data_IF_184420727892
#
_entry.id   IF_184420727892
#
_cell.length_a   1.000
_cell.length_b   1.000
_cell.length_c   1.000
_cell.angle_alpha   90.00
_cell.angle_beta   90.00
_cell.angle_gamma   90.00
#
_symmetry.space_group_name_H-M   'P 1'
#
loop_
_entity.id
_entity.type
_entity.pdbx_description
1 polymer ?
#
# COMPACT_ATOMS: atom_id res chain seq x y z
N UNK A 1 34.64 -6.62 18.23
CA UNK A 1 33.63 -6.78 17.58
C UNK A 1 32.92 -6.38 16.55
N UNK A 2 32.90 -6.30 15.20
CA UNK A 2 32.95 -5.22 13.78
C UNK A 2 31.49 -5.75 13.43
N UNK A 3 30.79 -4.77 13.94
CA UNK A 3 29.09 -4.34 13.56
C UNK A 3 29.07 -3.97 12.14
N UNK A 4 30.11 -3.96 11.31
CA UNK A 4 29.49 -3.63 9.46
C UNK A 4 29.91 -4.82 9.03
N UNK A 5 29.31 -6.03 9.44
CA UNK A 5 28.61 -7.26 8.65
C UNK A 5 27.54 -8.23 8.36
N UNK A 6 26.27 -7.03 9.31
CA UNK A 6 25.23 -7.55 9.15
C UNK A 6 24.40 -7.25 8.38
N UNK A 7 24.94 -5.74 7.63
CA UNK A 7 23.82 -5.25 6.40
C UNK A 7 24.52 -5.29 4.79
N UNK A 8 25.05 -6.43 4.59
CA UNK A 8 24.97 -6.68 3.09
C UNK A 8 24.46 -8.12 2.91
N UNK A 9 23.46 -8.58 2.34
CA UNK A 9 22.64 -9.21 1.84
C UNK A 9 21.05 -9.06 2.25
N UNK A 10 20.57 -8.61 1.44
CA UNK A 10 20.24 -8.83 -0.21
C UNK A 10 19.28 -7.56 -0.19
N UNK A 11 20.06 -7.27 -1.68
CA UNK A 11 19.10 -6.46 -2.41
C UNK A 11 18.44 -7.41 -3.27
N UNK A 12 16.80 -7.65 -2.59
CA UNK A 12 15.94 -8.48 -3.72
C UNK A 12 16.35 -7.97 -4.85
N UNK A 13 16.72 -8.11 -5.67
CA UNK A 13 16.76 -7.84 -6.91
C UNK A 13 14.70 -8.03 -7.18
N UNK A 14 14.06 -7.41 -7.73
CA UNK A 14 12.66 -7.20 -7.84
C UNK A 14 12.28 -9.16 -8.85
N UNK A 15 11.86 -9.40 -8.45
CA UNK A 15 11.51 -11.18 -8.73
C UNK A 15 11.08 -10.68 -10.06
N UNK A 16 11.57 -11.70 -11.33
CA UNK A 16 11.22 -11.44 -12.67
C UNK A 16 9.51 -11.55 -12.60
N UNK A 17 9.11 -10.69 -13.27
CA UNK A 17 7.58 -9.78 -13.16
C UNK A 17 6.33 -11.13 -13.31
N UNK A 18 6.65 -12.30 -13.98
CA UNK A 18 5.82 -13.20 -13.52
C UNK A 18 5.76 -13.94 -12.01
N UNK A 19 6.83 -13.97 -11.62
CA UNK A 19 6.89 -14.65 -10.14
C UNK A 19 6.04 -13.39 -9.55
N UNK A 20 6.35 -12.35 -9.51
CA UNK A 20 6.17 -11.09 -9.05
C UNK A 20 4.16 -11.38 -9.04
N UNK A 21 3.68 -11.28 -9.95
CA UNK A 21 2.21 -11.77 -10.51
C UNK A 21 1.65 -12.55 -10.31
N UNK A 22 2.47 -14.02 -9.90
CA UNK A 22 1.76 -14.97 -9.49
C UNK A 22 1.76 -15.33 -8.05
N UNK A 23 3.10 -14.41 -7.17
CA UNK A 23 2.83 -14.27 -6.01
C UNK A 23 1.44 -13.15 -5.34
N UNK A 24 1.09 -12.17 -6.23
CA UNK A 24 0.42 -11.15 -5.84
C UNK A 24 -0.49 -11.90 -5.67
N UNK A 25 -1.29 -12.49 -7.14
CA UNK A 25 -2.65 -13.55 -7.05
C UNK A 25 -2.70 -14.42 -5.80
N UNK A 26 -2.01 -15.39 -5.52
CA UNK A 26 -2.17 -16.31 -4.35
C UNK A 26 -1.99 -15.51 -3.10
N UNK A 27 -1.82 -13.69 -2.65
CA UNK A 27 -1.42 -13.42 -1.84
C UNK A 27 -2.73 -12.76 -1.44
N UNK A 28 -3.50 -12.63 -2.60
CA UNK A 28 -4.79 -12.05 -2.87
C UNK A 28 -6.19 -12.88 -3.05
N UNK A 29 -5.91 -13.97 -3.61
CA UNK A 29 -7.16 -14.81 -3.08
C UNK A 29 -6.85 -15.91 -1.58
N UNK A 30 -5.55 -15.81 -0.96
CA UNK A 30 -5.58 -16.34 0.59
C UNK A 30 -6.45 -14.95 1.53
N UNK A 31 -6.06 -13.58 1.52
CA UNK A 31 -6.96 -12.73 2.02
C UNK A 31 -8.15 -12.51 1.55
N UNK A 32 -8.52 -12.35 0.88
CA UNK A 32 -9.80 -12.31 0.32
C UNK A 32 -10.89 -13.51 0.87
N UNK A 33 -10.26 -14.93 0.23
CA UNK A 33 -10.80 -16.33 1.42
C UNK A 33 -10.89 -15.83 2.62
N UNK A 34 -10.49 -14.97 3.64
CA UNK A 34 -10.09 -14.73 4.88
C UNK A 34 -11.16 -13.43 5.43
N UNK A 35 -11.58 -12.47 4.45
CA UNK A 35 -12.48 -11.39 4.67
C UNK A 35 -13.71 -11.89 4.72
N UNK A 36 -14.52 -11.93 5.48
CA UNK A 36 -16.18 -12.15 5.93
C UNK A 36 -16.85 -11.36 4.57
N UNK A 37 -17.94 -11.46 4.21
CA UNK A 37 -19.01 -10.92 3.32
C UNK A 37 -18.35 -10.31 1.97
N UNK A 38 -19.29 -9.71 0.99
CA UNK A 38 -18.42 -8.94 -0.17
C UNK A 38 -17.29 -8.05 -0.06
N UNK A 39 -16.05 -8.49 -0.59
CA UNK A 39 -15.12 -7.69 -0.50
C UNK A 39 -14.94 -6.44 -1.27
N UNK A 40 -16.44 -6.72 -2.46
CA UNK A 40 -17.14 -5.45 -3.93
C UNK A 40 -15.62 -5.11 -4.58
N UNK A 41 -15.40 -6.20 -5.04
CA UNK A 41 -14.16 -5.51 -5.74
C UNK A 41 -14.57 -5.42 -7.25
N UNK A 42 -13.99 -4.46 -7.84
CA UNK A 42 -14.67 -3.67 -9.12
C UNK A 42 -13.65 -5.15 -10.03
N UNK A 43 -14.81 -5.05 -11.50
CA UNK A 43 -14.05 -5.46 -12.46
C UNK A 43 -12.35 -5.22 -12.49
N UNK A 44 -11.76 -6.16 -13.59
CA UNK A 44 -9.99 -5.63 -13.89
C UNK A 44 -10.23 -4.27 -15.00
N UNK A 45 -8.70 -3.49 -14.52
CA UNK A 45 -8.43 -2.24 -15.31
C UNK A 45 -8.32 -3.13 -16.54
N UNK A 46 -8.21 -1.99 -17.69
CA UNK A 46 -7.04 -2.64 -19.19
C UNK A 46 -5.74 -2.39 -18.88
N UNK A 47 -5.29 -2.90 -19.63
CA UNK A 47 -3.74 -2.40 -20.04
C UNK A 47 -3.74 -1.25 -20.89
N UNK A 48 -4.70 -0.45 -21.12
CA UNK A 48 -4.73 0.91 -21.83
C UNK A 48 -5.14 1.81 -20.71
N UNK A 49 -5.84 1.55 -19.68
CA UNK A 49 -5.97 2.16 -18.34
C UNK A 49 -5.13 2.36 -17.65
N UNK A 50 -4.02 1.41 -17.19
CA UNK A 50 -2.64 1.42 -16.71
C UNK A 50 -1.65 2.00 -17.60
N UNK A 51 -1.06 1.83 -18.48
CA UNK A 51 -0.39 2.15 -19.77
C UNK A 51 -0.74 4.06 -19.54
N UNK A 52 -1.78 4.07 -19.69
CA UNK A 52 -2.37 5.45 -19.19
C UNK A 52 -1.79 6.37 -17.86
N UNK A 53 -2.62 5.60 -17.06
CA UNK A 53 -1.99 5.83 -15.44
C UNK A 53 -0.26 6.32 -15.20
N UNK A 54 0.47 5.08 -15.52
CA UNK A 54 2.12 5.21 -15.64
C UNK A 54 2.49 6.45 -16.66
N UNK A 55 1.75 6.78 -17.74
CA UNK A 55 2.07 8.19 -18.69
C UNK A 55 1.58 9.04 -17.84
N UNK A 56 0.88 9.44 -17.39
CA UNK A 56 0.67 10.35 -16.13
C UNK A 56 1.27 11.03 -15.19
N UNK A 57 1.84 9.41 -14.62
CA UNK A 57 2.79 9.37 -13.19
C UNK A 57 3.86 9.36 -13.69
N UNK A 58 4.33 9.33 -15.19
CA UNK A 58 6.01 9.80 -15.59
C UNK A 58 7.14 8.64 -15.31
N UNK A 59 5.84 7.23 -14.55
CA UNK A 59 7.04 5.91 -14.23
C UNK A 59 6.02 4.98 -14.30
N UNK A 60 6.56 3.77 -14.33
CA UNK A 60 5.77 2.75 -14.64
C UNK A 60 5.63 1.66 -12.99
N UNK A 61 4.30 1.58 -13.21
CA UNK A 61 4.36 0.90 -11.98
C UNK A 61 4.66 -0.20 -11.70
N UNK A 62 4.89 -0.89 -10.26
CA UNK A 62 5.64 -2.05 -9.73
C UNK A 62 4.60 -3.40 -10.41
N UNK A 63 4.95 -4.31 -11.04
CA UNK A 63 4.89 -5.57 -11.42
C UNK A 63 3.22 -6.37 -10.89
N UNK A 64 3.25 -6.33 -9.60
CA UNK A 64 2.52 -6.70 -8.62
C UNK A 64 1.40 -5.59 -8.63
N UNK A 65 1.51 -4.24 -8.77
CA UNK A 65 0.79 -2.97 -8.22
C UNK A 65 0.29 -3.46 -9.53
N UNK A 66 0.56 -3.30 -11.03
CA UNK A 66 -0.38 -3.69 -12.27
C UNK A 66 -1.08 -5.05 -12.03
N UNK A 67 -0.51 -6.32 -11.58
CA UNK A 67 -1.12 -7.24 -11.37
C UNK A 67 -2.37 -7.11 -10.81
N UNK A 68 -2.42 -6.47 -9.64
CA UNK A 68 -3.54 -6.01 -8.84
C UNK A 68 -4.47 -5.53 -9.24
N UNK A 69 -3.96 -4.35 -10.24
CA UNK A 69 -5.37 -4.11 -11.28
C UNK A 69 -5.93 -4.35 -12.12
N UNK A 70 -4.85 -5.51 -12.88
CA UNK A 70 -5.48 -6.07 -13.98
C UNK A 70 -6.32 -7.69 -13.27
N UNK A 71 -6.56 -7.55 -11.61
CA UNK A 71 -7.51 -8.43 -11.42
C UNK A 71 -8.60 -7.42 -11.35
N UNK A 72 -8.07 -6.58 -10.38
CA UNK A 72 -9.41 -5.57 -9.75
C UNK A 72 -9.32 -4.00 -10.14
N UNK A 73 -10.05 -3.21 -10.42
CA UNK A 73 -9.75 -1.98 -10.85
C UNK A 73 -10.09 -1.07 -9.85
N UNK A 74 -9.78 -1.49 -7.95
CA UNK A 74 -9.86 -0.59 -7.18
C UNK A 74 -11.35 -1.62 -6.09
N UNK A 75 -11.86 -1.07 -4.75
CA UNK A 75 -12.86 -1.75 -4.20
C UNK A 75 -14.17 -0.69 -4.42
N UNK A 76 -15.64 -0.99 -3.90
CA UNK A 76 -16.73 -0.27 -4.27
C UNK A 76 -15.87 0.84 -3.10
N UNK A 77 -16.24 2.38 -3.09
CA UNK A 77 -16.05 3.42 -2.37
C UNK A 77 -17.73 3.71 -1.70
N UNK A 78 -17.71 4.13 -0.79
CA UNK A 78 -18.57 4.39 0.09
C UNK A 78 -19.32 5.82 -0.45
N UNK A 79 -20.32 5.80 -0.56
CA UNK A 79 -20.97 7.53 -1.24
C UNK A 79 -22.84 7.59 -0.66
N UNK A 80 -23.35 8.57 -0.61
CA UNK A 80 -24.56 8.85 -0.08
C UNK A 80 -25.55 7.84 -1.22
N UNK A 81 -25.17 8.00 -2.44
CA UNK A 81 -25.84 7.12 -3.10
C UNK A 81 -26.01 5.29 -3.48
N UNK A 82 -25.02 5.55 -3.01
CA UNK A 82 -24.43 3.82 -2.96
C UNK A 82 -23.34 3.59 -1.36
N UNK A 83 -24.77 3.33 -0.52
CA UNK A 83 -23.71 3.61 1.35
C UNK A 83 -23.42 2.38 1.76
N UNK A 84 -22.48 1.31 1.05
CA UNK A 84 -22.49 -0.18 1.06
C UNK A 84 -20.78 0.50 1.73
N UNK A 85 -20.31 -0.44 2.40
CA UNK A 85 -18.92 0.04 2.74
C UNK A 85 -18.09 -1.69 2.09
N UNK A 86 -17.11 -1.52 1.79
CA UNK A 86 -16.31 -2.68 1.26
C UNK A 86 -15.47 -2.51 2.63
N UNK A 87 -15.22 -4.44 2.65
CA UNK A 87 -13.86 -4.59 3.66
C UNK A 87 -12.85 -4.54 3.05
N UNK A 88 -12.04 -3.37 3.39
CA UNK A 88 -10.58 -2.82 2.84
C UNK A 88 -9.51 -4.03 2.75
N UNK A 89 -9.20 -4.04 1.65
CA UNK A 89 -7.50 -4.78 1.44
C UNK A 89 -7.01 -4.58 1.75
N UNK A 90 -7.22 -3.06 2.51
CA UNK A 90 -4.86 -2.45 2.86
C UNK A 90 -5.58 -2.37 4.59
N UNK A 91 -5.84 -3.70 5.42
CA UNK A 91 -6.33 -3.43 6.67
C UNK A 91 -7.41 -2.18 6.69
N UNK A 92 -8.38 -2.70 6.19
CA UNK A 92 -9.51 -1.86 6.71
C UNK A 92 -9.80 -0.86 5.56
N UNK A 93 -8.85 -0.25 4.83
CA UNK A 93 -8.82 0.98 3.82
C UNK A 93 -9.23 0.23 2.40
N UNK A 94 -9.93 1.10 1.93
CA UNK A 94 -10.52 0.18 0.75
C UNK A 94 -9.51 0.54 -0.55
N UNK A 95 -9.11 -0.12 -1.51
CA UNK A 95 -8.13 0.30 -2.91
C UNK A 95 -9.35 1.38 -3.64
N UNK A 96 -8.63 2.29 -3.73
CA UNK A 96 -8.76 3.14 -5.12
C UNK A 96 -8.75 2.53 -6.35
N UNK A 97 -9.94 2.89 -6.93
CA UNK A 97 -9.91 2.94 -9.06
C UNK A 97 -8.89 3.77 -9.16
N UNK A 98 -8.16 2.80 -10.38
CA UNK A 98 -6.91 3.86 -10.90
C UNK A 98 -7.41 5.30 -11.41
N UNK A 99 -8.69 5.16 -11.28
CA UNK A 99 -9.11 7.05 -11.90
C UNK A 99 -8.63 7.99 -10.33
N UNK A 100 -9.14 7.16 -9.47
CA UNK A 100 -9.25 7.96 -8.14
C UNK A 100 -7.53 7.99 -7.69
N UNK A 101 -7.09 6.77 -7.76
CA UNK A 101 -5.41 7.14 -7.53
C UNK A 101 -5.17 8.06 -8.17
N UNK A 102 -4.68 8.16 -9.83
CA UNK A 102 -4.51 9.38 -10.37
C UNK A 102 -5.48 11.12 -9.70
N UNK A 103 -6.61 10.94 -9.71
CA UNK A 103 -7.06 12.30 -8.95
C UNK A 103 -6.35 12.29 -7.69
N UNK A 104 -5.78 11.71 -6.31
CA UNK A 104 -5.28 11.74 -5.17
C UNK A 104 -3.74 12.42 -5.35
N UNK A 105 -3.34 11.75 -6.42
CA UNK A 105 -1.97 11.79 -6.78
C UNK A 105 -1.69 13.27 -7.82
N UNK A 106 -2.83 13.93 -8.38
CA UNK A 106 -2.84 15.14 -8.76
C UNK A 106 -3.52 16.53 -7.28
N UNK A 107 -3.75 15.55 -6.50
CA UNK A 107 -3.91 16.90 -5.31
C UNK A 107 -3.22 16.93 -4.64
N UNK A 108 -1.66 16.20 -4.61
CA UNK A 108 -0.50 16.51 -4.12
C UNK A 108 0.13 17.15 -4.96
N UNK A 109 -0.17 17.70 -5.88
CA UNK A 109 0.94 18.63 -6.80
C UNK A 109 1.75 19.30 -6.23
N UNK A 110 2.62 19.82 -6.43
CA UNK A 110 3.39 21.31 -5.95
C UNK A 110 3.98 21.15 -3.98
N UNK A 111 3.00 20.25 -3.42
CA UNK A 111 3.59 20.04 -2.29
C UNK A 111 5.12 19.55 -1.85
N UNK A 112 5.80 19.62 -2.93
CA UNK A 112 7.53 19.12 -2.95
C UNK A 112 8.00 19.93 -2.91
N UNK A 113 7.22 21.12 -3.05
CA UNK A 113 8.05 21.96 -2.60
C UNK A 113 8.19 23.16 -1.42
N UNK A 114 7.27 22.12 -0.19
CA UNK A 114 6.98 23.26 1.14
C UNK A 114 7.85 21.87 1.81
N UNK A 115 9.07 22.63 1.93
CA UNK A 115 10.35 22.58 2.34
C UNK A 115 10.47 22.58 3.94
N UNK A 116 9.54 23.78 4.41
CA UNK A 116 9.09 24.28 5.73
C UNK A 116 8.21 22.81 6.55
N UNK A 117 7.81 21.81 5.52
CA UNK A 117 7.12 20.69 6.42
C UNK A 117 7.41 19.43 6.78
N UNK A 118 8.93 19.44 5.35
CA UNK A 118 9.37 18.53 5.87
C UNK A 118 10.80 18.00 7.03
N UNK A 119 10.72 19.30 8.10
CA UNK A 119 11.35 19.75 8.79
C UNK A 119 10.37 18.53 10.32
N UNK A 120 9.42 18.21 9.98
CA UNK A 120 8.86 17.42 10.37
C UNK A 120 8.24 15.85 10.28
N UNK A 121 9.14 15.60 9.30
CA UNK A 121 9.32 14.15 8.11
C UNK A 121 9.83 13.44 8.59
N UNK A 122 9.61 11.98 9.13
CA UNK A 122 10.58 10.96 9.23
C UNK A 122 10.33 9.66 8.34
N UNK A 123 11.15 8.95 8.70
CA UNK A 123 11.22 7.17 7.97
C UNK A 123 11.24 6.41 9.26
N UNK A 124 10.51 5.08 8.98
CA UNK A 124 10.46 4.35 9.80
C UNK A 124 10.16 2.83 9.14
N UNK A 125 11.11 2.26 9.20
CA UNK A 125 12.61 2.53 9.76
C UNK A 125 13.70 3.34 8.80
N UNK A 126 14.29 4.38 9.45
CA UNK A 126 15.52 5.16 8.99
C UNK A 126 15.86 5.32 7.83
N UNK A 127 15.95 6.15 7.08
CA UNK A 127 16.22 6.39 5.42
C UNK A 127 15.60 5.03 4.32
N UNK A 128 14.77 4.88 4.81
CA UNK A 128 14.05 3.68 4.03
C UNK A 128 13.08 4.17 3.07
N UNK A 129 12.47 5.69 3.44
CA UNK A 129 11.33 6.40 3.19
C UNK A 129 12.52 8.23 2.81
N UNK A 130 12.16 8.76 2.22
CA UNK A 130 12.40 9.91 1.77
C UNK A 130 11.74 10.91 3.01
N UNK A 131 12.38 11.55 4.10
CA UNK A 131 12.40 12.37 4.88
C UNK A 131 11.67 13.28 4.75
N UNK A 132 10.32 13.35 3.79
CA UNK A 132 9.84 14.72 3.05
C UNK A 132 8.44 14.51 3.41
N UNK A 133 7.35 15.85 2.87
CA UNK A 133 6.05 15.97 3.32
C UNK A 133 5.64 15.15 2.12
N UNK A 134 6.03 15.26 1.40
CA UNK A 134 5.82 14.94 -0.57
C UNK A 134 6.66 14.40 -1.50
N UNK A 135 6.70 13.17 -2.06
CA UNK A 135 7.20 12.73 -3.13
C UNK A 135 6.44 12.53 -4.04
N UNK A 136 6.29 13.07 -5.34
CA UNK A 136 5.70 12.60 -6.20
C UNK A 136 5.47 10.94 -6.88
N UNK A 137 6.84 9.80 -6.86
CA UNK A 137 6.94 9.12 -6.66
C UNK A 137 6.22 7.90 -5.49
N UNK A 138 5.60 8.77 -4.80
CA UNK A 138 4.56 8.23 -3.68
C UNK A 138 3.25 7.98 -4.41
N UNK A 139 2.80 6.94 -4.68
CA UNK A 139 1.54 6.53 -5.36
C UNK A 139 0.24 6.20 -4.56
N UNK A 140 -0.56 6.57 -4.23
CA UNK A 140 -1.64 6.47 -3.47
C UNK A 140 -2.36 5.10 -3.90
N UNK A 141 -2.90 4.04 -2.96
CA UNK A 141 -3.32 2.61 -2.97
C UNK A 141 -4.82 3.06 -2.86
N UNK A 142 -5.05 3.88 -1.66
CA UNK A 142 -5.61 4.16 -0.89
C UNK A 142 -6.21 5.33 -0.28
N UNK A 143 -7.03 5.96 0.47
CA UNK A 143 -7.36 7.08 0.88
C UNK A 143 -8.60 7.17 2.29
N UNK A 144 -7.76 7.83 3.37
CA UNK A 144 -8.95 7.67 4.50
C UNK A 144 -10.13 8.88 4.49
N UNK A 145 -10.18 9.60 3.68
CA UNK A 145 -11.01 10.51 3.44
C UNK A 145 -10.59 12.00 4.02
N UNK A 146 -9.19 12.03 4.85
CA UNK A 146 -8.71 13.50 5.10
C UNK A 146 -7.19 13.31 4.50
N UNK A 147 -7.18 13.01 4.00
CA UNK A 147 -5.85 13.17 2.74
C UNK A 147 -4.72 12.07 3.29
N UNK A 148 -4.91 11.22 3.85
CA UNK A 148 -4.05 9.88 4.08
C UNK A 148 -4.19 8.41 3.67
N UNK A 149 -3.05 7.97 2.94
CA UNK A 149 -2.84 6.90 2.37
C UNK A 149 -1.81 5.63 2.31
N UNK A 150 -2.27 4.64 2.35
CA UNK A 150 -0.98 3.39 2.35
C UNK A 150 -1.47 3.52 0.29
N UNK A 151 0.21 3.06 -0.01
CA UNK A 151 0.43 3.32 -1.07
C UNK A 151 1.71 2.74 -1.00
N UNK A 152 2.40 3.00 -2.90
CA UNK A 152 3.55 2.47 -3.29
C UNK A 152 4.81 3.58 -3.17
N UNK A 153 6.00 3.32 -3.08
CA UNK A 153 7.24 4.47 -3.01
C UNK A 153 7.77 3.72 -4.12
N UNK A 154 7.92 5.02 -5.22
CA UNK A 154 8.48 4.78 -6.45
C UNK A 154 9.67 5.68 -6.45
N UNK A 155 10.06 6.06 -5.61
CA UNK A 155 11.39 7.35 -5.24
C UNK A 155 11.56 7.10 -3.94
N UNK A 156 12.50 5.41 -3.52
CA UNK A 156 12.96 5.48 -1.79
C UNK A 156 14.19 6.28 -1.38
N UNK A 157 13.98 6.55 -0.08
CA UNK A 157 15.09 6.90 0.57
C UNK A 157 16.29 5.73 0.20
N UNK A 158 17.53 5.93 0.93
CA UNK A 158 18.42 5.78 0.39
C UNK A 158 19.28 4.13 0.98
N UNK A 159 17.93 3.39 1.85
CA UNK A 159 18.11 2.16 2.28
C UNK A 159 16.91 1.68 1.93
N UNK A 160 15.57 2.19 1.03
CA UNK A 160 14.73 1.60 0.73
C UNK A 160 14.62 1.05 -0.71
N UNK A 161 13.47 0.40 -0.74
CA UNK A 161 12.99 -0.50 -2.11
C UNK A 161 11.99 0.71 -3.12
N UNK A 162 12.43 0.16 -4.22
CA UNK A 162 11.23 0.95 -5.20
C UNK A 162 10.31 -0.24 -5.84
N UNK A 163 9.44 0.36 -5.27
CA UNK A 163 7.56 -0.63 -5.02
C UNK A 163 7.74 -0.75 -3.50
N UNK A 164 7.90 -0.78 -2.79
CA UNK A 164 8.36 -0.72 -1.37
C UNK A 164 6.47 -0.13 -0.85
N UNK A 165 6.14 -0.94 0.06
CA UNK A 165 4.38 -0.39 0.48
C UNK A 165 4.92 0.81 1.72
N UNK A 166 4.42 1.56 2.03
CA UNK A 166 4.35 3.01 2.98
C UNK A 166 2.84 3.64 3.55
N UNK A 167 3.43 3.88 4.37
CA UNK A 167 2.43 5.19 4.38
C UNK A 167 2.61 6.56 4.55
N UNK A 168 1.62 7.25 3.71
CA UNK A 168 2.11 8.79 3.37
C UNK A 168 0.77 9.65 3.69
N UNK A 169 0.66 10.83 3.95
CA UNK A 169 -0.63 11.46 3.88
C UNK A 169 -0.42 12.72 4.68
N UNK A 170 -1.57 13.72 4.41
CA UNK A 170 -1.43 14.99 5.45
C UNK A 170 -1.29 14.99 7.17
N UNK A 171 -1.68 13.86 7.59
CA UNK A 171 -1.64 13.96 9.23
C UNK A 171 0.17 13.05 9.63
N UNK A 172 1.16 12.41 8.41
CA UNK A 172 1.85 11.66 8.45
C UNK A 172 3.10 12.46 8.28
N UNK A 173 3.60 12.06 9.84
CA UNK A 173 4.66 12.79 10.11
C UNK A 173 6.01 11.83 10.04
N UNK A 174 5.49 10.05 9.93
CA UNK A 174 6.73 9.27 10.35
C UNK A 174 6.28 7.88 9.23
N UNK A 175 6.92 8.08 8.20
CA UNK A 175 6.26 7.24 7.13
C UNK A 175 6.78 5.76 7.19
N UNK A 176 5.69 5.34 7.32
CA UNK A 176 6.33 3.59 8.00
C UNK A 176 6.13 2.87 6.72
N UNK A 177 7.72 2.37 6.35
CA UNK A 177 7.50 1.16 5.32
C UNK A 177 6.46 -0.41 6.25
N UNK A 178 5.35 -0.63 5.68
CA UNK A 178 4.96 -2.15 5.57
C UNK A 178 5.21 -3.30 5.25
N UNK A 179 5.58 -2.87 4.35
CA UNK A 179 6.19 -4.22 3.53
C UNK A 179 7.10 -3.77 2.24
N UNK A 180 8.50 -4.86 1.83
CA UNK A 180 9.18 -4.20 0.62
C UNK A 180 8.59 -4.72 -0.63
N UNK A 181 7.23 -5.07 -0.88
CA UNK A 181 6.54 -5.18 -2.52
C UNK A 181 5.26 -5.43 -2.04
N UNK A 182 4.33 -5.02 -2.66
CA UNK A 182 2.53 -4.99 -2.77
C UNK A 182 2.64 -6.58 -2.31
N UNK A 183 2.93 -7.84 -3.42
CA UNK A 183 2.31 -8.93 -2.75
C UNK A 183 2.95 -9.19 -1.27
N UNK A 184 4.25 -8.60 -0.66
CA UNK A 184 4.24 -9.06 0.59
C UNK A 184 3.27 -8.47 1.78
N UNK A 185 3.06 -7.14 1.43
CA UNK A 185 1.98 -6.65 1.74
C UNK A 185 0.54 -7.37 2.19
N UNK A 186 0.27 -7.99 1.04
CA UNK A 186 -1.08 -8.85 1.20
C UNK A 186 -0.91 -9.95 1.75
N UNK A 187 0.40 -10.72 1.38
CA UNK A 187 0.49 -12.15 2.55
C UNK A 187 0.78 -11.56 3.90
N UNK A 188 1.16 -10.25 4.60
CA UNK A 188 1.19 -10.10 5.87
C UNK A 188 -0.30 -10.23 6.19
N UNK A 189 -0.91 -9.05 5.73
CA UNK A 189 -2.28 -8.93 5.68
C UNK A 189 -3.16 -10.32 6.63
N UNK A 190 -2.98 -10.82 5.20
CA UNK A 190 -3.36 -12.73 5.27
C UNK A 190 -3.17 -13.33 6.48
N UNK A 191 -2.01 -13.12 6.92
CA UNK A 191 -0.77 -13.77 7.84
C UNK A 191 -1.84 -13.15 9.42
N UNK A 192 -1.72 -12.15 9.66
CA UNK A 192 -2.05 -10.97 10.74
C UNK A 192 -3.80 -11.44 10.49
N UNK A 193 -4.97 -11.72 10.01
CA UNK A 193 -6.03 -12.35 9.66
C UNK A 193 -6.05 -13.87 9.65
N UNK A 194 -5.10 -14.50 9.95
CA UNK A 194 -4.55 -15.43 10.27
C UNK A 194 -4.75 -16.25 11.85
N UNK A 195 -3.62 -15.19 12.50
CA UNK A 195 -3.37 -15.58 13.63
C UNK A 195 -4.56 -14.55 14.95
N UNK A 196 -5.12 -13.67 14.30
CA UNK A 196 -6.26 -12.83 15.26
C UNK A 196 -5.84 -11.41 15.35
N UNK A 197 -4.65 -11.50 14.78
CA UNK A 197 -4.06 -10.20 15.17
C UNK A 197 -4.61 -8.65 14.44
N UNK A 198 -4.90 -8.94 13.34
CA UNK A 198 -6.50 -8.11 12.76
C UNK A 198 -7.28 -9.11 12.48
N UNK A 199 -8.66 -8.27 12.91
CA UNK A 199 -9.87 -9.15 12.66
C UNK A 199 -10.70 -8.47 12.21
N UNK A 200 -11.14 -8.70 10.54
CA UNK A 200 -12.11 -7.76 10.03
C UNK A 200 -13.26 -7.79 10.78
N UNK A 201 -14.16 -7.17 10.41
CA UNK A 201 -15.91 -6.60 10.62
C UNK A 201 -16.69 -7.84 10.19
N UNK A 202 -16.98 -8.67 10.90
CA UNK A 202 -18.56 -9.57 9.74
C UNK A 202 -19.64 -8.63 9.93
N UNK A 203 -19.57 -7.15 10.91
CA UNK A 203 -20.51 -5.95 11.03
C UNK A 203 -20.57 -5.28 8.94
N UNK A 204 -21.88 -5.43 8.20
CA UNK A 204 -21.42 -4.41 6.87
C UNK A 204 -21.96 -3.14 6.97
N UNK A 205 -22.65 -2.39 8.32
CA UNK A 205 -22.56 -0.91 8.75
C UNK A 205 -21.78 -0.63 9.57
N UNK A 206 -20.55 -1.44 9.88
CA UNK A 206 -19.37 -1.31 10.49
C UNK A 206 -18.25 -1.74 10.07
N UNK A 207 -17.89 -1.95 8.93
CA UNK A 207 -16.77 -2.90 8.08
C UNK A 207 -15.09 -2.92 8.67
N UNK A 208 -15.09 -1.60 10.12
CA UNK A 208 -13.43 -1.50 10.03
C UNK A 208 -12.93 -2.50 10.69
N UNK A 209 -11.63 -2.65 10.36
CA UNK A 209 -10.85 -3.36 10.94
C UNK A 209 -10.29 -3.46 12.43
N UNK A 210 -10.47 -4.32 13.49
CA UNK A 210 -10.38 -3.94 14.50
C UNK A 210 -8.63 -4.83 14.12
N UNK A 211 -7.08 -4.16 15.30
CA UNK A 211 -6.01 -4.62 15.58
C UNK A 211 -5.35 -4.81 16.79
N UNK A 212 -4.94 -5.71 17.10
CA UNK A 212 -4.33 -5.88 18.46
C UNK A 212 -3.07 -5.02 19.09
N UNK A 213 -2.70 -4.35 17.95
CA UNK A 213 -1.92 -3.24 18.45
C UNK A 213 -1.98 -2.57 16.97
N UNK A 214 -1.31 -0.97 17.12
CA UNK A 214 -0.87 -0.34 15.52
C UNK A 214 -0.15 -1.12 14.60
N UNK A 215 -1.13 -0.37 13.68
CA UNK A 215 -0.57 -1.43 12.34
C UNK A 215 0.41 -0.89 11.76
N UNK A 216 1.13 0.30 11.94
CA UNK A 216 2.53 -0.05 11.83
C UNK A 216 3.60 -0.71 13.00
N UNK A 217 3.10 -1.01 13.97
CA UNK A 217 3.97 -2.67 14.69
C UNK A 217 3.70 -3.92 14.29
N UNK A 218 2.48 -3.86 13.39
CA UNK A 218 2.02 -5.50 12.83
C UNK A 218 2.77 -5.62 11.43
N UNK A 219 3.10 -4.94 10.93
CA UNK A 219 3.82 -4.70 9.41
C UNK A 219 5.16 -5.21 9.75
N UNK A 220 5.86 -5.52 8.83
CA UNK A 220 7.41 -5.60 8.70
C UNK A 220 7.99 -5.42 6.98
N UNK A 221 8.66 -3.87 7.88
CA UNK A 221 9.53 -3.47 6.36
C UNK A 221 10.11 -4.43 5.61
N UNK A 222 10.62 -5.70 5.98
CA UNK A 222 11.37 -6.79 4.76
C UNK A 222 10.67 -7.77 4.72
N UNK A 223 8.86 -7.90 5.06
CA UNK A 223 8.33 -9.40 4.64
C UNK A 223 7.97 -10.75 5.74
N UNK A 224 9.00 -10.04 6.55
CA UNK A 224 9.05 -11.03 7.39
C UNK A 224 7.49 -11.44 8.28
N UNK A 225 7.03 -12.53 9.07
CA UNK A 225 6.11 -13.13 9.85
C UNK A 225 6.15 -12.37 10.65
N UNK A 226 4.98 -11.95 11.47
CA UNK A 226 4.94 -10.78 12.56
C UNK A 226 5.53 -11.65 14.05
N UNK A 227 5.90 -11.45 14.78
CA UNK A 227 6.38 -12.11 15.86
C UNK A 227 5.92 -11.87 17.02
#
# INVERSE_FOLDING_TARGET
>A
MDLGRLFRRGNHDPAPADDATDRLRAALARLVARIPGDTMLHPPATEAALTHAETHLGRELPADVRALYLLHDGQHQYTAADPRFAAGLFAGAPLLPVQDLLLNWDNWAGFESREDMDEFASSDPDGFVQAKYSVRGWIPLTHDGSGNHIGVDLDPGPAGTVGQVITFGADDEAHHVLAPTLASYLEQVSALVASGDIIPSDDEDDPDWTSSRPLSKLFHPTGGPAA
#
